data_IF_587461772593
#
_entry.id   IF_587461772593
#
_cell.length_a   1.000
_cell.length_b   1.000
_cell.length_c   1.000
_cell.angle_alpha   90.00
_cell.angle_beta   90.00
_cell.angle_gamma   90.00
#
_symmetry.space_group_name_H-M   'P 1'
#
loop_
_entity.id
_entity.type
_entity.pdbx_description
1 polymer ?
#
# COMPACT_ATOMS: atom_id res chain seq x y z
N UNK A 1 -11.48 -1.01 19.87
CA UNK A 1 -12.14 0.65 19.60
C UNK A 1 -12.96 0.59 21.21
N UNK A 2 -11.93 1.25 22.27
CA UNK A 2 -11.93 1.83 23.29
C UNK A 2 -11.95 3.35 23.59
N UNK A 3 -13.08 4.42 23.20
CA UNK A 3 -12.73 5.59 23.21
C UNK A 3 -12.30 6.09 24.60
N UNK A 4 -11.06 6.90 23.87
CA UNK A 4 -10.53 7.66 24.66
C UNK A 4 -8.79 6.90 24.95
N UNK A 5 -8.47 5.79 24.33
CA UNK A 5 -7.07 4.96 24.21
C UNK A 5 -6.71 4.86 22.92
N UNK A 6 -6.01 6.08 22.46
CA UNK A 6 -5.73 6.24 20.65
C UNK A 6 -4.77 5.54 20.49
N UNK A 7 -4.59 4.31 21.20
CA UNK A 7 -3.36 3.14 21.35
C UNK A 7 -3.81 1.27 19.99
N UNK A 8 -5.18 1.66 20.19
CA UNK A 8 -6.42 0.57 19.56
C UNK A 8 -7.14 1.26 18.53
N UNK A 9 -6.60 2.29 17.60
CA UNK A 9 -7.19 3.12 17.14
C UNK A 9 -6.68 2.26 15.85
N UNK A 10 -7.56 1.62 14.74
CA UNK A 10 -7.70 1.35 13.51
C UNK A 10 -8.24 1.92 12.55
N UNK A 11 -6.98 1.95 11.30
CA UNK A 11 -7.40 3.33 9.88
C UNK A 11 -7.74 2.46 9.03
N UNK A 12 -8.79 2.59 8.33
CA UNK A 12 -8.71 2.03 6.84
C UNK A 12 -8.70 2.98 5.58
N UNK A 13 -7.49 3.06 4.79
CA UNK A 13 -7.32 3.88 3.78
C UNK A 13 -7.69 3.06 2.29
N UNK A 14 -8.92 3.56 1.26
CA UNK A 14 -9.11 3.14 -0.16
C UNK A 14 -9.03 4.57 -0.55
N UNK A 15 -9.27 4.22 -1.93
CA UNK A 15 -9.18 5.53 -3.21
C UNK A 15 -8.26 4.94 -4.28
N UNK A 16 -8.31 5.99 -5.18
CA UNK A 16 -7.31 5.78 -6.23
C UNK A 16 -6.91 7.56 -6.72
N UNK A 17 -5.83 7.40 -7.60
CA UNK A 17 -4.86 8.55 -8.10
C UNK A 17 -4.64 8.07 -9.21
N UNK A 18 -4.90 9.32 -9.90
CA UNK A 18 -4.40 9.11 -11.50
C UNK A 18 -3.63 10.61 -11.22
N UNK A 19 -1.91 10.18 -12.16
CA UNK A 19 -1.16 11.63 -12.22
C UNK A 19 -0.44 11.80 -13.57
N UNK A 20 -0.66 12.48 -14.38
CA UNK A 20 -0.14 12.94 -15.48
C UNK A 20 1.26 14.15 -15.34
N UNK A 21 1.74 13.40 -15.47
CA UNK A 21 3.09 14.67 -16.07
C UNK A 21 3.66 15.55 -17.42
N UNK A 22 4.13 16.78 -17.19
CA UNK A 22 4.44 17.36 -18.16
C UNK A 22 5.06 16.50 -19.74
N UNK A 23 5.77 15.57 -19.40
CA UNK A 23 6.07 14.56 -20.57
C UNK A 23 5.11 13.74 -21.06
N UNK A 24 3.57 13.42 -20.66
CA UNK A 24 2.78 12.98 -20.99
C UNK A 24 2.50 11.86 -20.46
N UNK A 25 3.45 11.19 -19.61
CA UNK A 25 3.15 9.99 -19.07
C UNK A 25 2.49 9.93 -17.85
N UNK A 26 1.55 8.96 -17.74
CA UNK A 26 0.41 9.17 -16.51
C UNK A 26 0.68 7.72 -15.84
N UNK A 27 0.54 8.36 -14.22
CA UNK A 27 0.70 6.78 -13.23
C UNK A 27 -0.48 6.62 -12.77
N UNK A 28 -1.00 5.30 -12.77
CA UNK A 28 -2.42 5.38 -12.04
C UNK A 28 -1.67 4.11 -10.67
N UNK A 29 -2.95 4.28 -9.45
CA UNK A 29 -2.70 3.57 -8.40
C UNK A 29 -4.56 3.22 -7.96
N UNK A 30 -4.28 2.16 -7.38
CA UNK A 30 -5.77 1.78 -6.55
C UNK A 30 -5.46 1.21 -5.95
N UNK A 31 -6.19 1.28 -4.69
CA UNK A 31 -6.38 0.37 -3.45
C UNK A 31 -7.38 -0.64 -3.56
N UNK A 32 -6.87 -2.08 -3.99
CA UNK A 32 -7.55 -3.25 -3.98
C UNK A 32 -8.09 -3.48 -2.97
N UNK A 33 -7.00 -3.91 -2.04
CA UNK A 33 -7.52 -4.57 -0.28
C UNK A 33 -6.93 -3.12 0.41
N UNK A 34 -8.27 -2.62 1.04
CA UNK A 34 -8.18 -1.55 2.04
C UNK A 34 -6.64 -1.71 3.08
N UNK A 35 -6.03 -0.08 3.10
CA UNK A 35 -4.27 -0.12 3.68
C UNK A 35 -5.23 -0.02 4.87
N UNK A 36 -4.45 -1.01 6.07
CA UNK A 36 -4.88 -0.76 7.44
C UNK A 36 -3.41 0.10 7.87
N UNK A 37 -4.04 0.77 8.88
CA UNK A 37 -2.89 1.69 9.43
C UNK A 37 -3.61 1.14 11.12
N UNK A 38 -2.76 1.16 11.90
CA UNK A 38 -2.87 0.96 13.51
C UNK A 38 -1.59 1.78 14.16
N UNK A 39 -2.24 3.11 15.13
CA UNK A 39 -1.61 3.82 15.61
C UNK A 39 -0.33 3.20 15.96
N UNK A 40 -0.74 2.31 16.87
CA UNK A 40 0.92 1.92 17.18
C UNK A 40 1.80 1.35 16.24
N UNK A 41 1.73 1.43 15.04
CA UNK A 41 2.65 0.78 14.17
C UNK A 41 2.96 1.78 13.37
N UNK A 42 3.81 1.98 13.22
CA UNK A 42 4.82 3.06 11.65
C UNK A 42 4.37 2.86 10.34
N UNK A 43 4.09 1.69 10.06
CA UNK A 43 3.97 1.20 9.07
C UNK A 43 2.53 0.63 8.37
N UNK A 44 1.88 0.41 7.38
CA UNK A 44 0.78 -0.22 6.98
C UNK A 44 0.89 -1.61 7.21
N UNK A 45 -0.46 -2.31 8.29
CA UNK A 45 -0.02 -3.68 8.70
C UNK A 45 -0.45 -4.87 7.49
N UNK A 46 -1.62 -4.17 6.40
CA UNK A 46 -2.30 -4.59 5.73
C UNK A 46 -2.74 -4.52 4.74
N UNK A 47 -2.90 -4.70 3.17
CA UNK A 47 -3.92 -4.15 1.97
C UNK A 47 -2.63 -4.05 1.01
N UNK A 48 -3.33 -3.56 0.03
CA UNK A 48 -2.24 -3.61 -1.30
C UNK A 48 -3.25 -2.56 -2.45
N UNK A 49 -2.20 -1.85 -3.29
CA UNK A 49 -1.97 -1.09 -3.87
C UNK A 49 -1.79 -1.74 -5.19
N UNK A 50 -2.93 -1.69 -6.15
CA UNK A 50 -2.05 -1.86 -7.93
C UNK A 50 -1.70 -0.65 -8.27
N UNK A 51 -0.65 -1.10 -9.11
CA UNK A 51 0.49 0.25 -9.34
C UNK A 51 0.14 -0.15 -10.87
N UNK A 52 0.52 1.13 -11.73
CA UNK A 52 0.34 1.45 -13.14
C UNK A 52 1.24 2.92 -13.48
N UNK A 53 2.75 2.24 -13.67
CA UNK A 53 3.45 3.01 -14.33
C UNK A 53 3.71 2.93 -15.91
N UNK A 54 4.71 3.65 -16.36
CA UNK A 54 4.68 3.84 -17.66
C UNK A 54 5.37 2.75 -18.10
N UNK A 55 6.56 2.54 -17.58
CA UNK A 55 7.84 1.44 -17.48
C UNK A 55 6.92 -0.01 -17.18
N UNK A 56 6.40 0.02 -16.01
CA UNK A 56 6.54 -1.50 -15.21
C UNK A 56 4.73 -0.88 -14.49
N UNK A 57 4.16 -2.49 -14.17
CA UNK A 57 3.30 -2.43 -13.32
C UNK A 57 3.10 -3.68 -12.23
N UNK A 58 2.25 -3.67 -11.56
CA UNK A 58 2.07 -4.71 -10.18
C UNK A 58 1.10 -4.17 -9.30
N UNK A 59 1.36 -5.22 -8.33
CA UNK A 59 0.59 -5.17 -6.84
C UNK A 59 1.80 -4.79 -5.59
N UNK A 60 1.54 -3.75 -5.07
CA UNK A 60 2.21 -3.47 -3.89
C UNK A 60 1.62 -3.87 -2.71
N UNK A 61 2.05 -5.27 -1.77
CA UNK A 61 0.84 -5.88 -0.96
C UNK A 61 2.09 -5.47 0.35
N UNK A 62 0.94 -5.04 1.82
CA UNK A 62 2.28 -4.79 3.14
C UNK A 62 1.43 -6.17 3.98
N UNK A 63 0.91 -6.82 3.34
CA UNK A 63 1.43 -8.40 4.69
C UNK A 63 -0.31 -7.94 4.93
N UNK A 64 -0.56 -9.21 6.10
CA UNK A 64 -1.55 -9.79 6.78
C UNK A 64 -2.12 -9.36 8.25
N UNK A 65 -1.50 -8.35 8.51
CA UNK A 65 -1.38 -7.99 10.09
C UNK A 65 -0.21 -7.19 10.81
N UNK A 66 1.49 -8.53 10.61
CA UNK A 66 1.99 -8.16 10.86
C UNK A 66 2.70 -6.56 10.71
N UNK A 67 2.65 -5.87 12.83
CA UNK A 67 3.90 -4.77 12.77
C UNK A 67 4.85 -4.75 12.34
N UNK A 68 5.36 -4.94 10.79
CA UNK A 68 6.88 -4.73 10.34
C UNK A 68 7.08 -3.73 9.31
N UNK A 69 8.49 -4.01 8.48
CA UNK A 69 8.56 -3.23 7.73
C UNK A 69 8.92 -4.01 6.08
N UNK A 70 7.85 -4.45 6.55
CA UNK A 70 8.04 -5.73 5.49
C UNK A 70 6.77 -5.36 4.12
N UNK A 71 7.12 -5.46 2.74
CA UNK A 71 6.16 -5.61 2.02
C UNK A 71 6.54 -6.26 0.90
N UNK A 72 5.56 -6.75 0.21
CA UNK A 72 6.34 -7.24 -0.79
C UNK A 72 5.02 -6.56 -2.46
N UNK A 73 6.24 -6.65 -3.68
CA UNK A 73 5.81 -6.61 -5.19
C UNK A 73 5.75 -7.29 -5.90
N UNK A 74 4.63 -7.27 -6.42
CA UNK A 74 4.61 -8.63 -7.44
C UNK A 74 4.00 -8.03 -8.90
N UNK A 75 5.69 -7.93 -9.69
CA UNK A 75 5.16 -7.48 -11.15
C UNK A 75 4.38 -8.12 -12.10
N UNK A 76 3.77 -7.25 -13.05
CA UNK A 76 2.52 -8.13 -13.66
C UNK A 76 3.37 -9.07 -14.21
N UNK A 77 4.73 -9.60 -14.87
CA UNK A 77 4.95 -10.40 -14.84
C UNK A 77 5.20 -11.73 -14.13
N UNK A 78 4.77 -11.67 -12.55
CA UNK A 78 4.82 -12.82 -11.88
C UNK A 78 6.03 -12.70 -11.04
N UNK A 79 6.75 -11.87 -11.23
CA UNK A 79 8.29 -11.65 -10.64
C UNK A 79 7.49 -11.07 -9.25
N UNK A 80 8.54 -11.57 -8.16
CA UNK A 80 8.22 -10.98 -7.21
C UNK A 80 9.71 -10.37 -6.53
N UNK A 81 9.57 -9.24 -5.42
CA UNK A 81 10.37 -8.49 -4.98
C UNK A 81 10.36 -7.92 -3.39
N UNK A 82 10.87 -8.70 -2.44
CA UNK A 82 10.75 -8.46 -1.13
C UNK A 82 11.23 -6.80 -0.73
N UNK A 83 10.35 -5.72 -0.17
CA UNK A 83 10.58 -4.05 -0.42
C UNK A 83 10.60 -3.86 1.77
N UNK A 84 11.98 -3.56 1.72
CA UNK A 84 11.88 -2.99 3.21
C UNK A 84 11.43 -1.42 3.32
N UNK A 85 10.54 -1.02 4.09
CA UNK A 85 10.01 0.12 4.12
C UNK A 85 10.82 1.06 5.10
N UNK A 86 11.28 2.34 4.46
CA UNK A 86 12.23 3.22 5.28
C UNK A 86 11.22 4.31 5.68
#
# INVERSE_FOLDING_TARGET
DTPGLFSDNVFEITGNWSTTFINGNTHNYEVILPLRREVICFYFVSGSIDVERTNFSGVFDYGEGDCDNMATFTFANGEEVDIVLN
#
